data_IF_368966705538
#
_entry.id   IF_368966705538
#
_cell.length_a   1.000
_cell.length_b   1.000
_cell.length_c   1.000
_cell.angle_alpha   90.00
_cell.angle_beta   90.00
_cell.angle_gamma   90.00
#
_symmetry.space_group_name_H-M   'P 1'
#
loop_
_entity.id
_entity.type
_entity.pdbx_description
1 polymer ?
#
# COMPACT_ATOMS: atom_id res chain seq x y z
N UNK A 1 10.48 -3.65 -10.72
CA UNK A 1 10.59 -3.05 -9.29
C UNK A 1 11.08 -2.29 -8.78
N UNK A 2 12.71 -2.85 -8.28
CA UNK A 2 14.04 -1.80 -8.52
C UNK A 2 13.56 -0.37 -8.47
N UNK A 3 13.63 0.15 -10.15
CA UNK A 3 14.18 1.17 -10.65
C UNK A 3 13.22 1.87 -10.56
N UNK A 4 11.81 1.43 -9.80
CA UNK A 4 10.54 2.09 -9.70
C UNK A 4 10.44 2.52 -8.59
N UNK A 5 10.56 1.75 -7.37
CA UNK A 5 10.65 1.95 -5.76
C UNK A 5 11.95 3.09 -5.61
N UNK A 6 13.33 3.09 -6.30
CA UNK A 6 14.34 3.65 -6.59
C UNK A 6 13.78 5.17 -6.91
N UNK A 7 12.75 5.72 -7.64
CA UNK A 7 12.64 6.75 -7.83
C UNK A 7 11.58 7.29 -7.34
N UNK A 8 10.82 6.76 -6.83
CA UNK A 8 9.83 7.54 -5.47
C UNK A 8 10.37 7.54 -4.12
N UNK A 9 11.66 6.56 -3.96
CA UNK A 9 12.53 6.68 -2.84
C UNK A 9 13.38 7.89 -3.30
N UNK A 10 14.01 8.35 -4.41
CA UNK A 10 14.74 9.55 -4.46
C UNK A 10 13.97 10.93 -4.52
N UNK A 11 12.59 10.81 -4.08
CA UNK A 11 12.15 12.37 -4.50
C UNK A 11 11.09 12.45 -2.73
N UNK A 12 11.30 10.95 -1.80
CA UNK A 12 10.99 10.86 -0.93
C UNK A 12 11.68 11.31 0.47
N UNK A 13 11.73 11.27 1.67
CA UNK A 13 12.54 11.69 2.65
C UNK A 13 13.19 10.15 3.15
N UNK A 14 12.10 9.03 2.96
CA UNK A 14 12.68 7.77 3.08
C UNK A 14 11.43 6.89 3.09
N UNK A 15 11.20 5.37 3.42
CA UNK A 15 9.93 4.52 3.44
C UNK A 15 10.04 4.02 5.01
N UNK A 16 9.02 4.10 5.62
CA UNK A 16 8.65 3.60 7.04
C UNK A 16 8.15 2.27 7.20
N UNK A 17 7.95 1.33 7.70
CA UNK A 17 7.36 0.23 8.29
C UNK A 17 7.34 0.03 9.55
N UNK A 18 6.75 0.06 10.74
CA UNK A 18 6.51 0.11 11.78
C UNK A 18 7.13 1.12 12.43
N UNK A 19 8.19 0.77 13.74
CA UNK A 19 9.49 1.16 13.69
C UNK A 19 10.97 1.53 13.05
N UNK A 20 10.93 0.65 11.89
CA UNK A 20 11.63 0.80 10.95
C UNK A 20 11.42 2.12 9.79
N UNK A 21 12.84 2.24 9.28
CA UNK A 21 12.82 3.14 8.38
C UNK A 21 14.37 3.15 7.48
N UNK A 22 14.01 3.37 5.85
CA UNK A 22 14.45 3.17 4.87
C UNK A 22 14.91 4.67 4.46
N UNK A 23 15.84 5.26 4.93
CA UNK A 23 16.45 6.70 4.25
C UNK A 23 16.56 6.67 3.05
N UNK A 24 16.24 8.11 2.62
CA UNK A 24 16.65 8.43 0.94
C UNK A 24 17.81 8.47 1.07
N UNK A 25 19.10 9.33 1.39
CA UNK A 25 20.65 9.02 1.59
C UNK A 25 20.83 8.69 2.73
N UNK A 26 21.95 7.79 2.73
CA UNK A 26 22.81 8.01 1.69
C UNK A 26 22.42 7.09 0.33
N UNK A 27 20.90 6.22 0.85
CA UNK A 27 21.41 4.88 -0.49
C UNK A 27 21.01 5.38 -1.39
N UNK A 28 19.96 6.64 -1.83
CA UNK A 28 20.39 7.61 -3.48
C UNK A 28 21.13 8.20 -3.86
N UNK A 29 22.09 8.98 -3.09
CA UNK A 29 23.06 9.10 -3.66
C UNK A 29 24.21 8.64 -3.66
N UNK A 30 24.40 7.18 -3.10
CA UNK A 30 25.83 6.45 -3.13
C UNK A 30 25.05 5.07 -3.94
N UNK A 31 24.27 4.59 -4.29
CA UNK A 31 23.78 3.97 -5.02
C UNK A 31 23.27 3.97 -6.39
N UNK A 32 23.09 2.68 -7.35
CA UNK A 32 22.41 3.31 -8.76
C UNK A 32 20.85 2.12 -8.60
N UNK A 33 19.89 2.73 -9.10
CA UNK A 33 18.52 1.82 -9.14
C UNK A 33 18.66 0.44 -9.99
N UNK A 34 20.01 -0.39 -10.47
CA UNK A 34 20.43 -1.54 -11.06
C UNK A 34 21.31 -2.46 -9.96
N UNK A 35 22.11 -1.52 -9.15
CA UNK A 35 23.26 -2.31 -8.68
C UNK A 35 21.88 -3.34 -7.14
N UNK A 36 23.15 -4.30 -7.29
CA UNK A 36 22.53 -5.70 -6.74
C UNK A 36 22.33 -4.76 -4.61
N UNK A 37 23.11 -4.11 -4.45
CA UNK A 37 23.19 -3.73 -2.92
C UNK A 37 21.72 -2.97 -3.15
N UNK A 38 21.01 -1.48 -4.01
CA UNK A 38 20.08 -1.14 -3.67
C UNK A 38 18.83 -2.43 -3.57
N UNK A 39 18.82 -3.52 -4.48
CA UNK A 39 17.92 -4.51 -4.86
C UNK A 39 17.93 -5.12 -2.91
N UNK A 40 19.00 -5.95 -2.62
CA UNK A 40 19.12 -6.06 -1.41
C UNK A 40 18.76 -5.23 0.00
N UNK A 41 18.86 -3.66 0.05
CA UNK A 41 18.23 -2.81 0.39
C UNK A 41 16.59 -3.16 0.90
N UNK A 42 16.22 -2.82 -0.23
CA UNK A 42 15.16 -2.88 -0.44
C UNK A 42 14.28 -4.06 0.30
N UNK A 43 14.62 -5.23 -0.27
CA UNK A 43 14.40 -6.57 -0.03
C UNK A 43 14.42 -6.87 1.70
N UNK A 44 15.28 -6.21 2.13
CA UNK A 44 15.71 -6.51 3.56
C UNK A 44 15.15 -5.60 4.23
N UNK A 45 14.16 -4.73 3.73
CA UNK A 45 12.92 -3.38 4.25
C UNK A 45 12.16 -4.08 4.66
N UNK A 46 11.71 -4.82 3.15
CA UNK A 46 10.40 -5.18 3.19
C UNK A 46 10.54 -6.68 3.71
N UNK A 47 11.35 -7.46 3.78
CA UNK A 47 11.56 -8.42 4.84
C UNK A 47 11.02 -8.30 6.22
N UNK A 48 11.17 -7.29 6.55
CA UNK A 48 10.87 -6.79 8.30
C UNK A 48 9.44 -7.28 8.25
N UNK A 49 8.61 -7.11 7.43
CA UNK A 49 6.97 -7.69 7.31
C UNK A 49 6.66 -8.98 7.68
N UNK A 50 6.77 -9.48 8.44
CA UNK A 50 6.60 -10.85 8.80
C UNK A 50 5.97 -11.79 8.11
N UNK A 51 4.26 -11.44 7.96
CA UNK A 51 3.42 -11.72 7.51
C UNK A 51 3.57 -11.74 5.50
N UNK A 52 3.57 -12.88 4.68
CA UNK A 52 3.54 -12.39 3.29
C UNK A 52 2.67 -11.92 2.54
N UNK A 53 1.08 -12.00 3.45
CA UNK A 53 0.27 -11.62 2.58
C UNK A 53 0.55 -9.76 2.88
N UNK A 54 1.08 -9.14 3.74
CA UNK A 54 0.96 -7.91 4.37
C UNK A 54 2.01 -7.13 3.34
N UNK A 55 3.25 -8.56 3.36
CA UNK A 55 4.18 -8.11 2.60
C UNK A 55 3.74 -7.60 1.18
N UNK A 56 3.21 -8.29 0.25
CA UNK A 56 2.99 -8.60 -0.70
C UNK A 56 1.82 -6.93 -1.03
N UNK A 57 0.82 -6.59 -0.16
CA UNK A 57 0.15 -5.56 -0.11
C UNK A 57 1.10 -4.74 -0.19
N UNK A 58 2.18 -4.29 0.31
CA UNK A 58 3.33 -3.14 0.97
C UNK A 58 4.21 -3.40 -0.85
N UNK A 59 4.31 -4.42 -1.48
CA UNK A 59 4.83 -4.39 -2.88
C UNK A 59 3.68 -3.71 -3.87
N UNK A 60 2.67 -4.27 -3.35
CA UNK A 60 1.64 -3.41 -4.44
C UNK A 60 1.41 -1.52 -4.12
N UNK A 61 1.73 -1.66 -2.69
CA UNK A 61 1.41 -0.31 -2.65
C UNK A 61 2.43 0.48 -3.15
N UNK A 62 3.57 0.10 -3.47
CA UNK A 62 4.93 0.53 -3.96
C UNK A 62 5.02 0.52 -5.34
N UNK A 63 4.41 -0.32 -6.21
CA UNK A 63 4.02 -0.57 -7.50
C UNK A 63 2.49 0.46 -7.75
N UNK A 64 1.51 0.80 -7.31
CA UNK A 64 0.53 1.96 -7.60
C UNK A 64 0.98 3.41 -7.08
N UNK A 65 1.96 3.65 -6.24
CA UNK A 65 2.44 5.08 -6.08
C UNK A 65 3.39 4.87 -7.35
N UNK A 66 4.17 4.37 -8.15
CA UNK A 66 4.91 4.32 -9.42
C UNK A 66 3.65 4.58 -10.68
N UNK A 67 2.76 3.64 -10.16
CA UNK A 67 1.76 3.61 -11.78
C UNK A 67 1.22 4.70 -11.55
N UNK A 68 1.30 5.98 -10.33
CA UNK A 68 0.23 7.32 -9.98
C UNK A 68 1.44 8.21 -10.89
N UNK A 69 3.03 8.19 -10.73
CA UNK A 69 3.59 9.31 -10.58
C UNK A 69 4.01 8.76 -12.29
N UNK A 70 4.17 7.85 -12.95
CA UNK A 70 4.20 7.70 -14.42
C UNK A 70 2.74 8.08 -15.26
N UNK A 71 1.62 7.88 -14.62
CA UNK A 71 0.61 8.82 -15.27
C UNK A 71 0.37 10.06 -15.37
N UNK A 72 1.17 10.38 -14.11
CA UNK A 72 0.34 12.11 -13.83
C UNK A 72 1.92 12.57 -13.60
N UNK A 73 3.09 12.94 -15.13
CA UNK A 73 4.12 13.43 -14.98
C UNK A 73 4.17 14.94 -14.47
N UNK A 74 3.98 15.74 -13.95
CA UNK A 74 3.53 16.50 -13.24
C UNK A 74 2.47 16.96 -11.88
N UNK A 75 3.13 15.45 -11.77
CA UNK A 75 2.13 15.01 -10.12
C UNK A 75 3.10 15.00 -9.25
N UNK A 76 3.91 15.79 -8.06
CA UNK A 76 4.90 14.52 -7.65
C UNK A 76 4.95 15.18 -6.60
N UNK A 77 5.04 13.73 -5.80
CA UNK A 77 5.26 13.35 -4.40
C UNK A 77 6.00 14.31 -3.63
N UNK A 78 6.00 15.16 -2.94
CA UNK A 78 6.24 16.05 -1.88
C UNK A 78 7.21 14.95 -0.90
N UNK A 79 8.07 15.68 -0.83
CA UNK A 79 9.70 14.93 0.25
C UNK A 79 9.04 14.57 2.09
N UNK A 80 8.10 13.72 1.58
CA UNK A 80 8.02 13.14 2.92
C UNK A 80 8.10 11.63 2.75
N UNK A 81 8.29 11.55 4.78
CA UNK A 81 8.25 9.70 4.71
C UNK A 81 6.61 8.77 4.17
N UNK A 82 6.93 8.17 3.17
CA UNK A 82 6.23 7.55 2.87
C UNK A 82 5.77 6.11 3.77
N UNK A 83 4.79 6.62 4.66
CA UNK A 83 4.32 5.01 5.25
C UNK A 83 3.80 4.41 5.07
N UNK A 84 4.19 2.95 4.42
CA UNK A 84 3.67 1.90 4.11
C UNK A 84 2.49 1.41 4.92
N UNK A 85 2.58 0.87 6.07
CA UNK A 85 1.41 1.09 7.20
C UNK A 85 0.42 1.55 7.16
N UNK A 86 0.90 2.97 7.36
CA UNK A 86 -0.13 3.90 7.33
C UNK A 86 -1.31 3.64 6.16
N UNK A 87 -0.74 4.13 4.74
CA UNK A 87 -1.67 3.62 3.32
C UNK A 87 -1.67 2.24 3.35
N UNK A 88 -1.90 0.92 3.56
CA UNK A 88 -2.13 0.02 3.36
C UNK A 88 -3.14 0.14 4.48
N UNK A 89 -3.04 0.50 5.59
CA UNK A 89 -4.05 0.70 6.33
C UNK A 89 -5.44 1.12 6.34
N UNK A 90 -5.19 2.61 5.77
CA UNK A 90 -6.03 3.35 5.00
C UNK A 90 -7.41 2.45 3.68
N UNK A 91 -6.22 2.27 3.13
CA UNK A 91 -7.04 0.93 1.78
C UNK A 91 -7.85 0.05 2.28
N UNK A 92 -7.05 -0.58 3.37
CA UNK A 92 -8.21 -1.76 3.95
C UNK A 92 -9.23 -0.86 4.61
N UNK A 93 -9.09 -0.43 5.67
CA UNK A 93 -9.78 0.30 5.99
C UNK A 93 -11.24 1.03 5.29
N UNK A 94 -10.84 1.57 4.32
CA UNK A 94 -12.01 1.69 2.95
C UNK A 94 -12.60 0.59 2.32
N UNK A 95 -11.84 -0.15 2.11
CA UNK A 95 -12.53 -1.43 1.74
C UNK A 95 -13.66 -2.09 3.09
N UNK A 96 -13.20 -2.23 4.29
CA UNK A 96 -13.55 -2.15 5.37
C UNK A 96 -14.97 -1.74 5.12
N UNK A 97 -15.12 -0.56 5.28
CA UNK A 97 -16.22 0.07 5.12
C UNK A 97 -17.12 0.21 4.38
N UNK A 98 -16.90 -0.07 3.00
CA UNK A 98 -17.44 -0.65 2.42
C UNK A 98 -18.13 -2.11 2.07
N UNK A 99 -17.32 -2.81 2.28
CA UNK A 99 -18.09 -4.30 2.28
C UNK A 99 -18.54 -4.65 3.26
N UNK A 100 -17.90 -4.47 4.84
CA UNK A 100 -18.44 -5.40 5.78
C UNK A 100 -18.78 -4.52 7.17
N UNK A 101 -19.02 -2.77 6.73
CA UNK A 101 -19.95 -2.00 7.34
C UNK A 101 -20.86 -1.43 6.58
N UNK A 102 -21.02 -1.13 5.29
CA UNK A 102 -22.10 -0.42 4.77
C UNK A 102 -22.53 -1.59 3.49
N UNK A 103 -22.13 -3.03 3.36
CA UNK A 103 -22.24 -4.07 2.15
C UNK A 103 -23.38 -4.72 2.52
N UNK A 104 -23.83 -5.28 1.52
CA UNK A 104 -25.23 -6.02 1.58
C UNK A 104 -25.01 -7.17 2.68
N UNK A 105 -25.48 -7.35 3.77
CA UNK A 105 -25.32 -8.69 4.54
C UNK A 105 -23.76 -9.62 4.93
N UNK A 106 -22.56 -8.16 4.73
CA UNK A 106 -21.63 -8.88 5.59
C UNK A 106 -21.04 -9.64 4.46
N UNK A 107 -21.14 -9.74 2.90
CA UNK A 107 -20.73 -10.46 1.97
C UNK A 107 -19.45 -9.36 1.52
N UNK A 108 -18.25 -9.88 1.20
CA UNK A 108 -16.98 -9.80 0.61
C UNK A 108 -17.15 -9.35 -1.07
N UNK A 109 -16.39 -8.82 -1.73
CA UNK A 109 -16.81 -8.53 -2.84
C UNK A 109 -16.63 -10.01 -4.01
N UNK A 110 -17.32 -10.21 -4.07
CA UNK A 110 -17.04 -11.48 -5.42
C UNK A 110 -17.28 -13.00 -4.54
N UNK A 111 -17.61 -13.10 -3.52
CA UNK A 111 -17.81 -14.15 -2.86
C UNK A 111 -17.10 -14.82 -2.13
N UNK A 112 -15.98 -14.33 -1.55
CA UNK A 112 -14.64 -14.02 -0.57
C UNK A 112 -14.84 -14.86 0.36
N UNK A 113 -14.39 -16.49 0.45
CA UNK A 113 -14.61 -17.16 1.60
C UNK A 113 -14.85 -16.90 3.21
N UNK A 114 -14.36 -15.83 3.21
CA UNK A 114 -15.15 -15.11 4.59
C UNK A 114 -16.34 -14.70 5.16
N UNK A 115 -17.00 -14.98 4.17
CA UNK A 115 -18.95 -14.55 4.07
C UNK A 115 -19.09 -15.02 5.19
N UNK A 116 -18.85 -16.52 5.34
CA UNK A 116 -19.30 -17.08 6.88
C UNK A 116 -18.65 -16.61 8.01
N UNK A 117 -17.32 -15.63 8.05
CA UNK A 117 -17.01 -15.27 9.29
C UNK A 117 -17.08 -14.06 9.33
N UNK A 118 -17.60 -13.26 8.33
CA UNK A 118 -18.42 -12.09 8.11
C UNK A 118 -19.95 -11.81 9.23
N UNK A 119 -20.63 -13.18 8.72
CA UNK A 119 -21.88 -12.85 9.05
C UNK A 119 -21.89 -13.46 10.76
N UNK A 120 -21.04 -14.02 11.20
CA UNK A 120 -20.81 -14.13 12.93
C UNK A 120 -19.94 -13.29 13.61
N UNK A 121 -19.58 -11.65 12.90
CA UNK A 121 -18.97 -10.75 13.67
C UNK A 121 -20.07 -10.09 14.06
N UNK A 122 -20.36 -9.69 15.77
CA UNK A 122 -20.97 -9.29 16.52
C UNK A 122 -20.41 -7.84 16.17
N UNK A 123 -19.13 -7.49 16.34
CA UNK A 123 -18.23 -6.04 16.34
C UNK A 123 -17.96 -5.85 14.93
N UNK A 124 -18.17 -4.60 13.81
CA UNK A 124 -17.68 -4.53 12.70
C UNK A 124 -16.54 -3.47 12.60
N UNK A 125 -15.81 -3.18 13.71
CA UNK A 125 -14.82 -2.31 13.84
C UNK A 125 -13.46 -2.72 13.40
N UNK A 126 -13.14 -2.31 12.52
CA UNK A 126 -11.81 -2.73 11.73
C UNK A 126 -10.65 -2.54 12.41
N UNK A 127 -10.79 -2.13 13.72
CA UNK A 127 -9.37 -2.26 14.23
C UNK A 127 -9.52 -3.81 15.00
N UNK A 128 -10.42 -3.65 15.42
CA UNK A 128 -10.82 -5.37 16.09
C UNK A 128 -10.69 -6.71 15.24
N UNK A 129 -10.75 -6.46 14.08
CA UNK A 129 -10.25 -7.21 12.38
C UNK A 129 -9.41 -7.44 11.52
N UNK A 130 -8.45 -6.48 12.31
CA UNK A 130 -7.50 -6.26 10.88
C UNK A 130 -6.89 -6.94 10.37
N UNK A 131 -6.03 -8.66 10.75
CA UNK A 131 -6.02 -9.82 10.41
C UNK A 131 -7.22 -10.37 9.34
N UNK A 132 -8.13 -10.03 9.69
CA UNK A 132 -9.80 -10.64 8.86
C UNK A 132 -9.45 -9.72 7.48
N UNK A 133 -9.40 -8.35 7.57
CA UNK A 133 -9.54 -7.29 6.70
C UNK A 133 -8.55 -7.36 5.88
N UNK A 134 -7.29 -7.69 6.53
CA UNK A 134 -5.83 -8.03 5.26
C UNK A 134 -6.10 -9.43 4.40
N UNK A 135 -6.73 -10.47 5.03
CA UNK A 135 -6.89 -11.58 4.48
C UNK A 135 -8.02 -11.35 3.17
N UNK A 136 -8.85 -10.47 3.90
CA UNK A 136 -9.92 -10.54 2.33
C UNK A 136 -9.58 -9.13 1.39
N UNK A 137 -8.28 -8.45 1.96
CA UNK A 137 -7.99 -7.45 0.90
C UNK A 137 -7.32 -8.40 0.25
N UNK A 138 -6.10 -9.14 0.60
CA UNK A 138 -4.94 -10.00 -0.17
C UNK A 138 -5.82 -10.46 -1.20
N UNK A 139 -7.03 -11.10 -1.06
CA UNK A 139 -8.00 -11.84 -1.83
C UNK A 139 -8.30 -11.54 -2.71
N UNK A 140 -8.40 -9.70 -2.90
CA UNK A 140 -9.03 -9.67 -3.79
C UNK A 140 -8.31 -9.23 -5.05
N UNK A 141 -8.87 -9.41 -6.16
CA UNK A 141 -8.41 -9.45 -7.73
C UNK A 141 -7.71 -7.91 -7.90
N UNK A 142 -6.35 -8.08 -8.21
CA UNK A 142 -5.68 -7.01 -8.12
C UNK A 142 -6.01 -5.45 -9.22
N UNK A 143 -6.91 -6.36 -9.97
CA UNK A 143 -7.44 -5.20 -10.99
C UNK A 143 -8.36 -4.63 -10.70
N UNK A 144 -9.22 -3.67 -11.44
CA UNK A 144 -10.91 -3.63 -11.60
C UNK A 144 -11.20 -2.37 -10.90
N UNK A 145 -12.58 -1.96 -10.64
CA UNK A 145 -12.95 -0.73 -9.73
C UNK A 145 -12.94 -1.17 -8.40
N UNK A 146 -12.68 -2.45 -8.36
CA UNK A 146 -13.06 -2.99 -6.83
C UNK A 146 -11.74 -4.01 -6.25
N UNK A 147 -10.77 -3.75 -7.05
CA UNK A 147 -9.57 -4.45 -7.05
C UNK A 147 -8.71 -3.95 -5.85
N UNK A 148 -7.63 -4.55 -5.53
CA UNK A 148 -6.33 -4.05 -4.38
C UNK A 148 -6.02 -2.85 -5.54
N UNK A 149 -5.52 -2.71 -6.32
CA UNK A 149 -5.27 -1.47 -7.17
C UNK A 149 -6.03 -0.05 -6.78
N UNK A 150 -7.46 -0.47 -7.15
CA UNK A 150 -8.04 1.01 -6.82
C UNK A 150 -8.23 1.17 -5.83
N UNK A 151 -8.49 0.53 -4.21
CA UNK A 151 -8.30 0.63 -2.87
C UNK A 151 -6.94 1.76 -2.36
N UNK A 152 -5.44 0.91 -3.05
CA UNK A 152 -4.56 1.18 -2.41
C UNK A 152 -4.30 2.94 -3.54
N UNK A 153 -4.83 3.01 -4.71
CA UNK A 153 -4.34 4.52 -5.16
C UNK A 153 -5.41 4.94 -4.63
N UNK A 154 -6.49 4.87 -4.58
CA UNK A 154 -7.43 5.97 -3.31
C UNK A 154 -6.83 6.45 -1.95
N UNK A 155 -6.14 5.32 -1.32
CA UNK A 155 -5.25 5.69 0.20
C UNK A 155 -4.39 6.69 -0.42
N UNK A 156 -3.20 6.12 -1.24
CA UNK A 156 -2.31 7.20 -1.45
C UNK A 156 -2.68 8.25 -2.46
N UNK A 157 -3.81 8.61 -2.77
CA UNK A 157 -3.88 9.91 -3.61
C UNK A 157 -5.07 11.31 -2.08
N UNK A 158 -4.90 10.04 -1.04
CA UNK A 158 -5.19 10.86 0.27
C UNK A 158 -4.30 11.24 1.01
N UNK A 159 -3.05 10.24 1.29
CA UNK A 159 -2.65 10.40 2.27
C UNK A 159 -1.19 10.92 1.65
N UNK A 160 -0.91 10.68 0.59
CA UNK A 160 0.39 11.42 -0.21
C UNK A 160 0.10 12.88 -0.26
N UNK A 161 0.98 13.87 0.23
CA UNK A 161 0.88 15.07 -0.57
C UNK A 161 1.45 15.21 -2.16
N UNK A 162 0.84 15.96 -2.88
CA UNK A 162 1.31 15.90 -4.17
C UNK A 162 1.19 17.32 -4.46
N UNK A 163 2.09 17.91 -4.75
CA UNK A 163 2.33 18.99 -5.97
C UNK A 163 2.22 18.69 -7.41
N UNK A 164 1.15 19.61 -7.78
CA UNK A 164 0.75 19.47 -9.12
C UNK A 164 1.57 20.71 -9.89
N UNK A 165 2.44 20.57 -10.74
CA UNK A 165 2.99 21.41 -11.09
C UNK A 165 1.80 22.51 -12.19
N UNK A 166 1.22 23.15 -12.43
CA UNK A 166 0.67 24.05 -13.01
C UNK A 166 1.49 24.59 -14.34
N UNK A 167 2.54 24.22 -15.21
CA UNK A 167 2.81 24.98 -16.38
C UNK A 167 1.36 25.49 -17.21
#
# INVERSE_FOLDING_TARGET
>A
FYPRVWNILSRSAGFRVGSHFLPRDPIVSEKTPEEFNFALAVENFLGLISDPAERQIAVETLMVIAKIEDRNPGMEVQPEVVDLPMIMGEAMGIFWTKWVVNGPAGRGPAGTDSSAALATLGDRNFANHEHLARRMFYDLPQEGKEGTFAYLARAVLKLLPYSIDLE
#
